data_IF_150005127719
#
_entry.id   IF_150005127719
#
_cell.length_a   1.000
_cell.length_b   1.000
_cell.length_c   1.000
_cell.angle_alpha   90.00
_cell.angle_beta   90.00
_cell.angle_gamma   90.00
#
_symmetry.space_group_name_H-M   'P 1'
#
loop_
_entity.id
_entity.type
_entity.pdbx_description
1 polymer ?
#
# COMPACT_ATOMS: atom_id res chain seq x y z
N UNK A 1 -13.42 38.30 -17.59
CA UNK A 1 -13.85 37.24 -17.20
C UNK A 1 -14.25 37.43 -15.32
N UNK A 2 -15.37 37.62 -15.26
CA UNK A 2 -15.82 37.93 -13.97
C UNK A 2 -15.46 36.93 -13.08
N UNK A 3 -14.34 37.28 -11.96
CA UNK A 3 -13.78 36.35 -10.78
C UNK A 3 -15.18 36.03 -9.98
N UNK A 4 -15.67 34.72 -9.79
CA UNK A 4 -16.52 33.88 -8.69
C UNK A 4 -15.98 34.17 -7.74
N UNK A 5 -16.86 34.74 -6.62
CA UNK A 5 -16.41 34.95 -5.06
C UNK A 5 -16.36 33.83 -4.27
N UNK A 6 -16.60 32.52 -4.83
CA UNK A 6 -17.36 31.57 -3.94
C UNK A 6 -18.59 31.98 -2.99
N UNK A 7 -19.37 32.33 -2.93
CA UNK A 7 -20.64 32.67 -2.11
C UNK A 7 -21.99 32.55 -2.55
N UNK A 8 -22.24 31.20 -2.80
CA UNK A 8 -23.09 31.20 -3.79
C UNK A 8 -24.74 31.35 -3.12
N UNK A 9 -24.87 31.72 -2.08
CA UNK A 9 -26.14 32.43 -1.40
C UNK A 9 -26.59 33.53 -1.93
N UNK A 10 -25.44 34.92 -2.79
CA UNK A 10 -25.90 35.74 -3.68
C UNK A 10 -25.39 35.83 -5.03
N UNK A 11 -25.28 34.77 -5.45
CA UNK A 11 -24.83 34.64 -7.00
C UNK A 11 -26.19 34.34 -7.63
N UNK A 12 -27.09 35.31 -9.00
CA UNK A 12 -27.51 35.41 -10.08
C UNK A 12 -27.31 34.86 -10.92
N UNK A 13 -26.17 34.07 -10.96
CA UNK A 13 -25.70 33.13 -12.62
C UNK A 13 -26.38 31.39 -12.22
N UNK A 14 -27.74 31.81 -13.59
CA UNK A 14 -28.34 30.53 -14.03
C UNK A 14 -27.40 29.18 -14.62
N UNK A 15 -26.00 29.72 -14.33
CA UNK A 15 -24.87 28.31 -15.73
C UNK A 15 -24.15 27.76 -14.50
N UNK A 16 -23.84 27.89 -13.26
CA UNK A 16 -23.33 27.30 -12.31
C UNK A 16 -23.36 25.63 -12.18
N UNK A 17 -24.16 25.08 -13.05
CA UNK A 17 -24.45 23.63 -13.11
C UNK A 17 -23.77 22.53 -13.61
N UNK A 18 -22.68 22.50 -14.14
CA UNK A 18 -21.85 22.05 -14.62
C UNK A 18 -20.50 22.13 -14.24
N UNK A 19 -19.99 21.96 -13.30
CA UNK A 19 -18.87 21.30 -12.55
C UNK A 19 -18.92 20.17 -12.48
N UNK A 20 -18.95 19.94 -13.30
CA UNK A 20 -17.98 18.08 -13.45
C UNK A 20 -16.65 18.31 -12.56
N UNK A 21 -16.55 17.83 -11.09
CA UNK A 21 -15.93 17.29 -10.17
C UNK A 21 -14.52 16.92 -11.11
N UNK A 22 -13.53 17.92 -11.41
CA UNK A 22 -12.34 17.47 -11.98
C UNK A 22 -11.72 16.15 -11.18
N UNK A 23 -11.58 15.25 -11.85
CA UNK A 23 -10.74 13.72 -11.56
C UNK A 23 -9.30 14.22 -10.82
N UNK A 24 -9.45 14.25 -9.51
CA UNK A 24 -7.98 14.60 -9.01
C UNK A 24 -6.96 13.99 -9.17
N UNK A 25 -7.30 12.50 -9.80
CA UNK A 25 -6.65 11.66 -10.35
C UNK A 25 -5.51 11.97 -11.27
N UNK A 26 -4.46 11.50 -10.80
CA UNK A 26 -3.09 11.57 -11.39
C UNK A 26 -3.07 10.79 -12.96
N UNK A 27 -2.86 11.42 -14.15
CA UNK A 27 -2.08 10.53 -15.57
C UNK A 27 -0.68 10.04 -15.09
N UNK A 28 -0.77 8.76 -15.02
CA UNK A 28 -0.04 7.72 -15.08
C UNK A 28 1.05 8.37 -16.12
N UNK A 29 2.57 8.23 -15.98
CA UNK A 29 3.60 8.49 -16.94
C UNK A 29 3.23 7.95 -18.20
N UNK A 30 3.41 8.69 -19.36
CA UNK A 30 2.70 8.29 -20.72
C UNK A 30 3.45 7.04 -21.30
N UNK A 31 5.10 6.71 -21.01
CA UNK A 31 5.98 5.95 -21.04
C UNK A 31 5.90 4.04 -19.97
N UNK A 32 4.51 4.20 -19.70
CA UNK A 32 4.34 3.52 -18.20
C UNK A 32 3.00 2.23 -18.65
N UNK A 33 3.12 1.43 -18.15
CA UNK A 33 1.82 0.27 -18.60
C UNK A 33 1.36 -0.34 -16.68
N UNK A 34 0.63 -0.10 -16.08
CA UNK A 34 0.41 -0.54 -14.52
C UNK A 34 -1.48 -0.95 -15.53
N UNK A 35 -1.51 -2.23 -14.74
CA UNK A 35 -2.78 -2.71 -15.16
C UNK A 35 -3.97 -2.56 -13.69
N UNK A 36 -2.91 -3.67 -12.77
CA UNK A 36 -3.95 -3.15 -11.42
C UNK A 36 -3.20 -2.56 -10.36
N UNK A 37 -3.65 -2.30 -9.56
CA UNK A 37 -3.35 -1.32 -8.71
C UNK A 37 -3.62 -1.55 -7.01
N UNK A 38 -3.28 -1.99 -6.23
CA UNK A 38 -3.40 -2.49 -4.80
C UNK A 38 -3.25 -1.82 -3.74
N UNK A 39 -3.70 -0.81 -2.88
CA UNK A 39 -3.50 -0.38 -1.58
C UNK A 39 -3.31 -1.29 -0.36
N UNK A 40 -2.25 -1.66 0.35
CA UNK A 40 -1.72 -2.07 1.08
C UNK A 40 -2.25 -1.03 2.63
N UNK A 41 -2.91 -0.95 3.30
CA UNK A 41 -3.25 0.22 4.27
C UNK A 41 -3.26 -0.80 5.90
N UNK A 42 -2.82 0.19 6.83
CA UNK A 42 -2.84 -0.71 8.38
C UNK A 42 -3.63 0.79 8.97
N UNK A 43 -4.12 0.61 10.05
CA UNK A 43 -5.20 1.28 11.14
C UNK A 43 -4.40 2.26 11.81
N UNK A 44 -2.93 1.29 12.40
CA UNK A 44 -1.73 2.10 12.83
C UNK A 44 -0.44 1.61 12.15
N UNK A 45 1.16 2.14 13.06
CA UNK A 45 1.94 1.96 12.55
C UNK A 45 2.32 0.01 13.34
N UNK A 46 3.37 -0.50 12.69
CA UNK A 46 3.90 -1.47 13.51
C UNK A 46 3.18 -3.16 13.42
N UNK A 47 1.76 -3.44 12.74
CA UNK A 47 1.64 -4.17 12.50
C UNK A 47 2.12 -4.96 11.24
N UNK A 48 3.73 -4.48 10.32
CA UNK A 48 3.75 -5.36 9.62
C UNK A 48 3.16 -4.98 8.45
N UNK A 49 3.02 -3.89 7.98
CA UNK A 49 1.91 -3.96 6.93
C UNK A 49 2.95 -3.78 5.99
N UNK A 50 4.19 -3.34 5.36
CA UNK A 50 5.03 -3.25 4.64
C UNK A 50 5.95 -4.79 4.52
N UNK A 51 6.11 -5.75 5.13
CA UNK A 51 6.54 -6.94 5.36
C UNK A 51 5.13 -7.28 4.44
N UNK A 52 3.95 -7.36 4.88
CA UNK A 52 2.59 -8.12 3.90
C UNK A 52 2.51 -7.07 2.34
N UNK A 53 3.32 -6.48 2.08
CA UNK A 53 3.28 -5.72 1.06
C UNK A 53 4.41 -6.37 0.07
N UNK A 54 5.52 -6.58 0.78
CA UNK A 54 6.46 -7.60 0.02
C UNK A 54 6.25 -8.65 -0.22
N UNK A 55 5.36 -9.92 0.78
CA UNK A 55 4.80 -11.06 0.85
C UNK A 55 3.88 -11.06 -0.71
N UNK A 56 3.44 -10.13 -0.55
CA UNK A 56 1.93 -10.56 -2.08
C UNK A 56 2.69 -9.58 -3.03
N UNK A 57 3.87 -9.52 -3.32
CA UNK A 57 4.62 -8.86 -4.36
C UNK A 57 5.58 -10.14 -4.83
N UNK A 58 5.70 -10.48 -3.83
CA UNK A 58 6.98 -11.78 -4.02
C UNK A 58 5.92 -13.03 -4.63
N UNK A 59 4.58 -13.09 -4.00
CA UNK A 59 4.00 -14.30 -4.31
C UNK A 59 3.24 -14.15 -5.71
N UNK A 60 3.14 -12.80 -6.40
CA UNK A 60 2.53 -12.36 -7.62
C UNK A 60 4.03 -12.79 -8.44
N UNK A 61 4.87 -12.47 -7.91
CA UNK A 61 5.82 -12.35 -8.65
C UNK A 61 6.34 -14.11 -9.31
N UNK A 62 6.31 -14.72 -8.28
CA UNK A 62 6.77 -16.21 -8.36
C UNK A 62 5.27 -17.07 -9.26
N UNK A 63 4.46 -15.98 -9.42
CA UNK A 63 3.06 -16.85 -10.19
C UNK A 63 3.15 -15.60 -11.75
N UNK A 64 4.77 -15.85 -12.16
CA UNK A 64 4.93 -14.74 -13.48
C UNK A 64 4.22 -13.94 -13.46
N UNK A 65 4.38 -13.15 -12.61
CA UNK A 65 3.18 -11.54 -12.68
C UNK A 65 4.18 -10.88 -12.77
N UNK A 66 4.22 -9.53 -13.54
CA UNK A 66 5.36 -8.11 -13.21
C UNK A 66 4.62 -7.59 -12.21
N UNK A 67 5.38 -7.29 -11.22
CA UNK A 67 4.89 -6.64 -10.07
C UNK A 67 5.97 -5.47 -9.83
N UNK A 68 5.65 -4.24 -9.45
CA UNK A 68 5.74 -3.13 -8.84
C UNK A 68 5.33 -2.35 -6.97
N UNK A 69 6.18 -2.39 -6.66
CA UNK A 69 6.01 -1.70 -5.44
C UNK A 69 6.64 -0.36 -5.24
N UNK A 70 5.52 0.53 -4.43
CA UNK A 70 5.38 1.60 -4.43
C UNK A 70 5.42 1.99 -3.22
N UNK A 71 6.70 2.61 -2.30
CA UNK A 71 6.58 2.85 -0.75
C UNK A 71 5.81 4.27 -1.00
N UNK A 72 4.92 4.70 -0.44
CA UNK A 72 4.27 5.60 0.03
C UNK A 72 3.72 6.13 1.22
N UNK A 73 4.94 5.18 2.49
CA UNK A 73 5.21 5.44 3.86
C UNK A 73 6.26 6.46 3.67
N UNK A 74 6.51 7.58 3.17
CA UNK A 74 7.64 8.20 3.41
C UNK A 74 8.05 8.82 4.80
N UNK A 75 7.28 8.57 5.71
CA UNK A 75 7.83 8.55 7.03
C UNK A 75 8.70 7.49 7.39
N UNK A 76 8.74 6.77 7.34
CA UNK A 76 9.41 5.38 7.82
C UNK A 76 9.35 4.17 6.20
N UNK A 77 9.83 4.59 5.01
CA UNK A 77 10.04 4.25 3.90
C UNK A 77 11.20 2.35 4.49
N UNK A 78 10.43 1.46 4.04
CA UNK A 78 10.56 0.38 3.69
C UNK A 78 11.07 -0.69 2.99
N UNK A 79 10.36 -0.39 1.87
CA UNK A 79 10.10 -1.07 0.41
C UNK A 79 11.74 -1.62 0.19
N UNK A 80 12.55 -0.39 -0.14
CA UNK A 80 14.16 -0.77 -0.52
C UNK A 80 14.76 -1.65 0.40
N UNK A 81 14.79 -1.68 1.76
CA UNK A 81 15.27 -2.32 2.54
C UNK A 81 14.73 -4.18 1.96
N UNK A 82 13.63 -4.05 2.16
CA UNK A 82 12.87 -5.41 2.16
C UNK A 82 13.35 -6.58 1.10
N UNK A 83 13.57 -5.64 -0.21
CA UNK A 83 14.32 -5.82 -1.54
C UNK A 83 15.60 -5.75 -1.52
N UNK A 84 16.48 -5.06 -0.84
CA UNK A 84 17.89 -5.28 -0.98
C UNK A 84 18.33 -4.37 -2.40
N UNK A 85 17.74 -3.31 -2.31
CA UNK A 85 17.97 -2.14 -3.43
C UNK A 85 18.58 -0.87 -2.84
N UNK A 86 19.12 -0.13 -3.56
CA UNK A 86 20.24 0.85 -2.78
C UNK A 86 19.88 2.26 -4.04
N UNK A 87 19.46 2.33 -4.83
CA UNK A 87 19.53 3.15 -6.40
C UNK A 87 18.67 3.18 -7.01
N UNK A 88 17.65 3.97 -7.96
CA UNK A 88 17.41 3.47 -9.03
C UNK A 88 18.05 3.37 -10.12
N UNK A 89 17.71 2.87 -11.18
CA UNK A 89 18.27 2.34 -12.47
C UNK A 89 18.73 3.44 -13.64
N UNK A 90 18.16 4.86 -12.72
CA UNK A 90 19.02 5.84 -13.43
C UNK A 90 17.60 6.33 -14.45
N UNK A 91 17.52 7.82 -15.44
CA UNK A 91 16.68 8.55 -15.85
C UNK A 91 17.10 8.77 -17.14
N UNK A 92 16.02 9.50 -18.17
CA UNK A 92 16.35 9.76 -19.22
C UNK A 92 15.34 11.42 -19.07
N UNK A 93 15.04 11.50 -20.65
CA UNK A 93 14.07 12.53 -20.72
C UNK A 93 12.69 12.46 -20.52
N UNK A 94 12.26 10.94 -20.44
CA UNK A 94 11.33 10.45 -20.16
C UNK A 94 10.20 10.51 -18.69
N UNK A 95 11.17 10.00 -18.07
CA UNK A 95 11.20 10.14 -16.61
C UNK A 95 12.86 9.55 -16.10
N UNK A 96 11.85 8.57 -14.53
CA UNK A 96 12.69 8.44 -13.72
C UNK A 96 12.68 6.25 -13.82
N UNK A 97 13.70 5.35 -14.06
CA UNK A 97 13.31 3.89 -14.26
C UNK A 97 13.62 3.49 -12.41
N UNK A 98 12.64 2.96 -11.71
CA UNK A 98 12.84 2.40 -10.88
C UNK A 98 13.52 1.37 -10.73
N UNK A 99 14.22 1.27 -8.97
CA UNK A 99 15.04 -0.24 -8.60
C UNK A 99 14.35 -0.92 -9.14
N UNK A 100 15.42 -2.26 -9.15
CA UNK A 100 14.88 -3.58 -9.65
C UNK A 100 15.10 -4.49 -8.22
N UNK A 101 14.63 -5.12 -8.01
CA UNK A 101 15.07 -6.37 -7.28
C UNK A 101 15.77 -7.47 -8.04
N UNK A 102 16.47 -8.43 -7.30
CA UNK A 102 16.81 -9.45 -7.85
C UNK A 102 16.02 -9.94 -8.63
N UNK A 103 14.65 -10.49 -8.17
CA UNK A 103 13.55 -11.05 -8.88
C UNK A 103 13.05 -10.22 -10.17
N UNK A 104 13.34 -8.69 -10.40
CA UNK A 104 12.36 -8.56 -10.90
C UNK A 104 11.49 -7.37 -10.81
N UNK A 105 10.90 -7.30 -9.49
CA UNK A 105 10.34 -6.92 -8.92
C UNK A 105 10.96 -5.15 -9.12
N UNK A 106 10.01 -4.34 -9.75
CA UNK A 106 10.25 -2.76 -9.86
C UNK A 106 9.78 -1.88 -8.55
N UNK A 107 10.90 -1.26 -7.96
CA UNK A 107 10.49 -0.37 -6.77
C UNK A 107 10.70 0.79 -6.52
N UNK A 108 9.90 1.48 -6.15
CA UNK A 108 10.56 3.06 -5.80
C UNK A 108 9.57 3.26 -4.53
N UNK A 109 10.74 4.13 -4.14
CA UNK A 109 10.53 4.84 -2.74
C UNK A 109 11.68 6.48 -2.58
N UNK A 110 11.22 6.85 -1.36
CA UNK A 110 11.55 8.37 -1.64
C UNK A 110 13.22 8.15 -0.73
N UNK A 111 13.32 6.86 -0.37
CA UNK A 111 14.84 6.36 0.16
C UNK A 111 15.42 6.22 -0.86
N UNK A 112 15.25 5.95 -2.25
CA UNK A 112 15.92 5.73 -3.28
C UNK A 112 16.85 7.01 -3.89
N UNK A 113 15.90 7.98 -3.46
CA UNK A 113 16.08 9.30 -4.01
C UNK A 113 17.08 10.32 -3.49
N UNK A 114 17.55 9.75 -2.03
CA UNK A 114 18.30 10.50 -0.98
C UNK A 114 19.45 10.12 -0.78
N UNK A 115 20.65 11.14 -0.82
CA UNK A 115 22.13 11.12 -0.77
C UNK A 115 21.92 9.94 0.36
N UNK A 116 21.31 10.57 1.64
CA UNK A 116 21.24 9.63 3.05
C UNK A 116 20.49 9.30 3.20
N UNK A 117 20.24 7.87 3.10
CA UNK A 117 18.78 7.30 3.64
C UNK A 117 18.69 7.12 4.95
N UNK A 118 19.44 7.56 5.82
CA UNK A 118 19.04 7.82 7.50
C UNK A 118 19.00 9.04 7.45
N UNK A 119 19.10 9.81 6.55
CA UNK A 119 18.53 11.56 6.86
C UNK A 119 16.60 11.44 7.07
N UNK A 120 16.37 12.17 8.15
CA UNK A 120 15.14 11.96 8.61
C UNK A 120 14.53 13.32 7.09
N UNK A 121 13.20 12.61 6.74
CA UNK A 121 12.37 13.38 5.74
C UNK A 121 11.01 14.27 7.02
N UNK A 122 11.94 15.48 6.97
CA UNK A 122 10.74 16.50 7.96
C UNK A 122 10.04 16.85 6.86
N UNK A 123 9.00 16.47 5.77
CA UNK A 123 7.88 17.02 5.22
C UNK A 123 6.61 17.16 5.46
N UNK A 124 5.62 17.68 5.32
CA UNK A 124 4.56 18.33 5.85
C UNK A 124 3.69 17.24 4.87
N UNK A 125 2.38 16.97 5.35
CA UNK A 125 1.58 16.20 4.44
C UNK A 125 1.53 16.20 3.00
N UNK A 126 1.11 17.74 2.78
CA UNK A 126 1.05 18.50 1.52
C UNK A 126 2.39 18.22 0.17
N UNK A 127 3.21 17.86 0.92
CA UNK A 127 4.79 17.34 0.05
C UNK A 127 5.02 16.02 -0.08
N UNK A 128 4.44 15.11 1.07
CA UNK A 128 5.00 13.89 1.13
C UNK A 128 3.85 13.18 0.45
N UNK A 129 2.33 13.88 0.10
CA UNK A 129 1.20 13.42 -0.90
C UNK A 129 1.70 13.64 -2.64
N UNK A 130 2.44 15.16 -2.51
CA UNK A 130 3.30 15.62 -3.74
C UNK A 130 3.89 14.39 -4.59
N UNK A 131 5.26 14.42 -3.16
CA UNK A 131 5.86 12.75 -3.75
C UNK A 131 5.65 11.45 -4.57
N UNK A 132 4.65 11.11 -3.69
CA UNK A 132 4.27 9.83 -4.08
C UNK A 132 3.28 9.94 -5.46
N UNK A 133 2.48 11.28 -5.58
CA UNK A 133 1.97 12.01 -7.24
C UNK A 133 3.00 11.94 -8.10
N UNK A 134 4.17 12.07 -7.47
CA UNK A 134 5.54 12.09 -8.62
C UNK A 134 5.53 11.11 -9.07
N UNK A 135 5.61 10.14 -7.78
CA UNK A 135 6.27 8.46 -7.96
C UNK A 135 5.16 8.15 -9.58
N UNK A 136 3.94 8.59 -9.31
CA UNK A 136 3.41 7.98 -10.36
C UNK A 136 3.19 8.74 -11.76
N UNK A 137 3.37 9.73 -11.82
CA UNK A 137 3.66 10.74 -12.82
C UNK A 137 5.09 10.51 -13.71
N UNK A 138 5.85 10.53 -12.85
CA UNK A 138 7.50 10.86 -13.41
C UNK A 138 8.41 9.60 -13.20
N UNK A 139 7.88 7.99 -12.88
CA UNK A 139 8.74 7.10 -12.83
C UNK A 139 8.40 6.45 -13.83
N UNK A 140 9.05 5.57 -15.02
CA UNK A 140 8.38 4.81 -15.87
C UNK A 140 8.51 3.19 -15.61
N UNK A 141 7.46 2.97 -15.38
CA UNK A 141 6.86 1.50 -15.01
C UNK A 141 6.49 0.32 -16.09
N UNK A 142 7.32 -0.13 -15.81
CA UNK A 142 7.54 -1.08 -17.71
C UNK A 142 6.78 -2.46 -17.45
N UNK A 143 5.04 -2.30 -17.92
CA UNK A 143 4.33 -3.28 -18.40
C UNK A 143 4.27 -4.23 -16.48
N UNK A 144 3.75 -3.25 -15.71
CA UNK A 144 3.67 -3.83 -14.58
C UNK A 144 2.22 -4.49 -14.22
N UNK A 145 2.04 -5.58 -14.40
CA UNK A 145 0.55 -6.23 -14.08
C UNK A 145 -0.25 -5.97 -12.66
N UNK A 146 0.69 -5.92 -11.56
CA UNK A 146 0.33 -5.23 -10.34
C UNK A 146 1.00 -4.44 -9.48
N UNK A 147 0.47 -3.41 -8.99
CA UNK A 147 1.12 -2.49 -8.06
C UNK A 147 1.09 -2.83 -7.15
N UNK A 148 1.50 -2.99 -6.28
CA UNK A 148 1.17 -2.83 -4.21
C UNK A 148 2.23 -1.12 -3.92
N UNK A 149 0.89 -0.80 -3.36
CA UNK A 149 1.64 0.70 -2.93
C UNK A 149 0.91 0.47 -1.21
N UNK A 150 2.13 0.74 -0.80
CA UNK A 150 2.61 0.45 0.62
C UNK A 150 2.21 1.89 1.25
N UNK A 151 1.29 1.58 1.74
CA UNK A 151 0.37 2.95 2.68
C UNK A 151 0.84 3.29 3.49
N UNK A 152 1.10 5.02 3.97
CA UNK A 152 1.25 5.56 4.89
C UNK A 152 0.29 4.83 6.41
N UNK A 153 0.65 4.62 7.55
CA UNK A 153 -0.26 3.87 8.58
C UNK A 153 -1.23 4.91 8.85
N UNK A 154 -2.34 5.30 9.62
CA UNK A 154 -3.52 5.45 9.80
C UNK A 154 -4.60 6.14 8.78
N UNK A 155 -5.49 6.41 9.13
CA UNK A 155 -6.73 6.98 7.82
C UNK A 155 -6.38 8.77 7.90
N UNK A 156 -5.22 9.35 7.90
CA UNK A 156 -4.94 11.23 7.84
C UNK A 156 -4.83 11.47 6.63
N UNK A 157 -4.45 12.59 6.78
CA UNK A 157 -4.71 12.99 4.37
C UNK A 157 -3.67 12.95 4.02
N UNK A 158 -2.89 11.99 4.24
CA UNK A 158 -1.65 11.24 3.16
C UNK A 158 -2.41 10.13 2.48
N UNK A 159 -2.97 9.50 3.53
CA UNK A 159 -3.42 8.19 2.81
C UNK A 159 -4.67 8.67 1.73
N UNK A 160 -5.41 9.27 2.53
CA UNK A 160 -6.85 9.86 1.44
C UNK A 160 -6.16 10.94 0.07
N UNK A 161 -4.84 11.36 -0.03
CA UNK A 161 -4.58 12.03 -0.89
C UNK A 161 -4.22 11.11 -1.68
N UNK A 162 -3.14 10.13 -1.75
CA UNK A 162 -3.04 8.75 -2.09
C UNK A 162 -4.30 8.64 -2.83
N UNK A 163 -5.01 8.20 -2.26
CA UNK A 163 -6.05 7.34 -3.05
C UNK A 163 -6.87 8.13 -4.08
N UNK A 164 -6.81 9.57 -3.63
CA UNK A 164 -6.84 10.77 -4.75
C UNK A 164 -6.62 10.82 -6.08
N UNK A 165 -5.10 10.51 -5.71
CA UNK A 165 -4.22 10.53 -6.76
C UNK A 165 -4.18 9.42 -7.82
N UNK A 166 -4.11 8.42 -7.21
CA UNK A 166 -3.59 6.86 -7.80
C UNK A 166 -5.09 5.83 -7.97
N UNK A 167 -5.21 5.48 -9.14
CA UNK A 167 -6.41 4.86 -9.56
C UNK A 167 -6.22 3.15 -8.87
N UNK A 168 -6.40 3.31 -7.71
CA UNK A 168 -6.52 2.38 -7.03
C UNK A 168 -8.02 1.63 -7.59
N UNK A 169 -7.41 -0.23 -7.67
CA UNK A 169 -8.85 -1.33 -7.59
C UNK A 169 -9.55 -2.10 -6.63
N UNK A 170 -8.07 -1.97 -5.49
CA UNK A 170 -8.61 -2.68 -4.19
C UNK A 170 -7.79 -1.93 -2.83
N UNK A 171 -7.95 -2.90 -1.77
CA UNK A 171 -7.69 -2.47 -0.68
C UNK A 171 -7.61 -3.62 0.26
N UNK A 172 -6.23 -3.80 0.36
CA UNK A 172 -5.77 -5.22 1.53
C UNK A 172 -5.94 -3.83 2.68
N UNK A 173 -6.59 -4.62 4.04
CA UNK A 173 -6.50 -4.25 5.58
C UNK A 173 -5.70 -5.21 6.23
N UNK A 174 -4.28 -4.62 6.50
CA UNK A 174 -3.28 -5.32 7.47
C UNK A 174 -3.88 -4.60 8.86
N UNK A 175 -4.00 -5.72 10.02
CA UNK A 175 -4.25 -5.30 11.37
C UNK A 175 -3.20 -6.71 11.84
N UNK A 176 -3.38 -6.34 13.40
CA UNK A 176 -2.61 -7.42 14.27
C UNK A 176 -3.62 -8.11 15.76
N UNK A 177 -3.74 -8.92 16.39
CA UNK A 177 -4.45 -9.57 17.75
C UNK A 177 -4.34 -8.24 18.96
N UNK A 178 -3.24 -7.32 18.60
CA UNK A 178 -3.03 -6.37 19.47
C UNK A 178 -4.33 -5.38 19.36
N UNK A 179 -4.54 -4.78 18.73
CA UNK A 179 -5.32 -3.84 17.87
C UNK A 179 -6.94 -3.72 18.84
N UNK A 180 -6.78 -2.58 18.99
CA UNK A 180 -8.46 -2.06 19.65
C UNK A 180 -9.45 -2.14 17.96
N UNK A 181 -9.26 -3.07 17.47
CA UNK A 181 -9.21 -3.14 16.14
C UNK A 181 -10.90 -2.85 15.60
N UNK A 182 -11.72 -2.64 16.23
CA UNK A 182 -13.14 -2.09 15.51
C UNK A 182 -12.90 -1.40 14.78
N UNK A 183 -12.16 -0.12 16.04
CA UNK A 183 -12.35 1.29 15.71
C UNK A 183 -11.72 1.61 14.30
N UNK A 184 -10.25 1.16 14.47
CA UNK A 184 -9.21 1.66 13.12
C UNK A 184 -9.33 1.30 12.23
N UNK A 185 -9.69 -0.45 12.17
CA UNK A 185 -10.25 -1.22 10.97
C UNK A 185 -11.47 -0.02 10.17
N UNK A 186 -12.56 0.08 11.08
CA UNK A 186 -13.57 0.72 11.14
C UNK A 186 -13.53 2.25 10.03
N UNK A 187 -12.31 2.97 10.53
CA UNK A 187 -12.41 4.07 9.77
C UNK A 187 -11.74 3.69 8.78
N UNK A 188 -10.13 2.85 8.34
CA UNK A 188 -9.51 2.04 6.98
C UNK A 188 -11.19 1.62 5.67
N UNK A 189 -12.12 0.93 6.45
CA UNK A 189 -13.12 0.44 5.48
C UNK A 189 -13.87 1.87 5.49
N UNK A 190 -14.47 2.48 6.02
CA UNK A 190 -15.25 4.04 5.93
C UNK A 190 -14.59 4.69 4.44
N UNK A 191 -13.40 4.63 4.70
CA UNK A 191 -12.17 5.65 3.86
C UNK A 191 -12.25 4.83 2.54
N UNK A 192 -11.82 3.34 2.60
CA UNK A 192 -11.88 3.03 0.95
C UNK A 192 -13.37 3.17 0.33
N UNK A 193 -14.39 2.89 1.70
CA UNK A 193 -16.30 3.19 0.61
C UNK A 193 -16.43 4.54 0.32
N UNK A 194 -16.07 5.52 1.30
CA UNK A 194 -15.89 7.20 1.06
C UNK A 194 -15.51 7.27 -0.56
N UNK A 195 -13.89 6.57 -0.82
CA UNK A 195 -13.39 6.35 -2.23
C UNK A 195 -13.94 5.38 -3.28
N UNK A 196 -14.94 5.44 -3.34
CA UNK A 196 -16.26 3.82 -3.74
C UNK A 196 -14.31 2.82 -4.20
N UNK A 197 -13.58 2.47 -3.40
CA UNK A 197 -12.88 1.49 -3.88
C UNK A 197 -12.75 0.18 -2.88
N UNK A 198 -13.18 -1.05 -3.38
CA UNK A 198 -13.62 -2.17 -3.27
C UNK A 198 -12.12 -2.60 -1.66
N UNK A 199 -13.07 -3.03 -0.29
CA UNK A 199 -11.79 -3.44 0.54
C UNK A 199 -12.13 -4.76 0.42
N UNK A 200 -10.70 -5.97 -0.44
CA UNK A 200 -11.26 -7.10 -0.30
C UNK A 200 -10.39 -8.03 0.18
N UNK A 201 -10.57 -7.77 1.87
CA UNK A 201 -10.39 -8.17 2.83
C UNK A 201 -9.16 -7.85 4.01
N UNK A 202 -9.20 -8.75 5.39
CA UNK A 202 -8.08 -8.12 6.06
C UNK A 202 -7.28 -9.70 6.30
N UNK A 203 -6.05 -8.91 6.36
CA UNK A 203 -5.07 -10.00 6.54
C UNK A 203 -4.46 -9.37 8.22
N UNK A 204 -4.55 -10.56 8.69
CA UNK A 204 -4.26 -10.23 10.36
C UNK A 204 -2.80 -10.93 10.54
N UNK A 205 -1.76 -10.02 10.74
CA UNK A 205 -0.19 -10.38 11.22
C UNK A 205 -0.12 -10.48 12.07
N UNK A 206 1.06 -11.63 12.88
CA UNK A 206 1.36 -11.44 14.39
C UNK A 206 0.37 -12.61 15.05
N UNK A 207 -0.48 -13.67 13.91
CA UNK A 207 -1.81 -13.58 14.50
C UNK A 207 -1.81 -14.95 15.34
N UNK A 208 -0.32 -15.28 15.41
CA UNK A 208 -0.20 -16.58 16.55
C UNK A 208 1.95 -16.84 16.20
N UNK A 209 1.95 -17.65 17.34
CA UNK A 209 3.18 -18.07 17.18
C UNK A 209 3.11 -19.15 17.20
N UNK A 210 3.88 -20.19 15.78
CA UNK A 210 4.00 -21.57 15.95
C UNK A 210 4.94 -22.46 16.64
N UNK A 211 4.88 -22.78 17.58
CA UNK A 211 5.78 -23.72 18.72
C UNK A 211 6.90 -24.41 17.82
N UNK A 212 8.26 -24.49 17.52
CA UNK A 212 9.16 -25.64 16.58
C UNK A 212 9.10 -26.74 16.92
N UNK A 213 8.96 -26.92 18.36
CA UNK A 213 9.07 -28.48 18.83
C UNK A 213 7.76 -29.40 18.44
N UNK A 214 6.87 -28.80 18.83
CA UNK A 214 5.33 -29.10 19.11
C UNK A 214 4.53 -29.22 17.82
N UNK A 215 4.77 -27.94 17.16
CA UNK A 215 3.21 -27.58 16.57
C UNK A 215 2.33 -26.69 17.01
N UNK A 216 2.75 -26.41 17.61
CA UNK A 216 1.33 -25.77 18.53
C UNK A 216 0.94 -24.19 18.39
N UNK A 217 0.23 -24.09 18.06
CA UNK A 217 -0.32 -22.63 18.17
C UNK A 217 -0.37 -21.37 19.14
N UNK A 218 0.14 -20.62 19.87
CA UNK A 218 0.19 -19.60 20.84
C UNK A 218 -0.20 -18.73 20.47
N UNK A 219 -1.55 -17.73 20.73
CA UNK A 219 -1.76 -16.40 20.93
C UNK A 219 -0.76 -15.83 21.82
N UNK A 220 0.32 -15.23 21.37
CA UNK A 220 1.34 -14.39 21.98
C UNK A 220 0.48 -12.76 22.30
N UNK A 221 -0.74 -12.34 21.63
CA UNK A 221 -1.19 -11.31 22.28
C UNK A 221 -2.59 -11.86 22.45
N UNK A 222 -3.26 -12.96 23.13
CA UNK A 222 -4.32 -13.32 23.64
C UNK A 222 -5.32 -13.89 22.05
N UNK A 223 -6.53 -13.44 22.26
CA UNK A 223 -7.74 -14.08 21.66
C UNK A 223 -7.42 -13.33 20.35
N UNK A 224 -7.52 -13.05 19.11
CA UNK A 224 -7.98 -12.88 18.20
C UNK A 224 -8.86 -12.37 17.49
N UNK A 225 -10.01 -11.02 17.42
CA UNK A 225 -11.07 -10.42 16.86
C UNK A 225 -11.22 -10.81 15.82
N UNK A 226 -10.23 -10.46 15.03
CA UNK A 226 -10.89 -10.45 13.41
C UNK A 226 -12.02 -11.01 12.81
N UNK A 227 -12.22 -12.46 13.41
CA UNK A 227 -13.37 -13.00 13.02
C UNK A 227 -14.48 -12.34 12.80
N UNK A 228 -14.95 -11.73 14.26
CA UNK A 228 -15.60 -10.79 14.79
C UNK A 228 -15.84 -9.46 13.88
N UNK A 229 -14.76 -8.76 13.62
CA UNK A 229 -14.54 -8.10 12.72
C UNK A 229 -15.32 -8.23 10.89
N UNK A 230 -14.99 -9.41 10.71
CA UNK A 230 -15.08 -9.98 9.77
C UNK A 230 -16.49 -10.10 9.53
N UNK A 231 -17.02 -10.51 10.07
CA UNK A 231 -18.68 -10.83 10.56
C UNK A 231 -19.09 -9.16 10.82
N UNK A 232 -18.81 -7.83 11.53
CA UNK A 232 -19.54 -6.76 11.08
C UNK A 232 -19.14 -6.20 9.87
N UNK A 233 -18.18 -6.52 9.55
CA UNK A 233 -18.16 -5.88 8.35
C UNK A 233 -18.21 -6.50 7.11
N UNK A 234 -18.84 -7.52 6.33
CA UNK A 234 -18.99 -8.42 6.11
C UNK A 234 -17.74 -8.72 4.70
N UNK A 235 -16.51 -8.57 5.16
CA UNK A 235 -15.38 -8.88 4.83
C UNK A 235 -14.65 -9.87 5.19
N UNK A 236 -13.91 -10.48 4.11
CA UNK A 236 -13.39 -11.55 4.28
C UNK A 236 -12.02 -11.72 5.23
N UNK A 237 -11.44 -12.55 6.10
CA UNK A 237 -10.24 -12.91 6.87
C UNK A 237 -9.54 -13.61 5.46
N UNK A 238 -8.73 -12.98 4.61
CA UNK A 238 -8.08 -13.38 3.76
C UNK A 238 -6.69 -14.34 4.27
N UNK A 239 -5.95 -14.05 5.02
CA UNK A 239 -5.00 -14.64 5.83
C UNK A 239 -4.68 -14.32 7.58
N UNK A 240 -4.12 -14.96 8.06
CA UNK A 240 -4.10 -15.05 9.69
C UNK A 240 -2.40 -15.68 9.80
N UNK A 241 -1.28 -14.64 9.64
CA UNK A 241 0.27 -14.69 9.55
C UNK A 241 0.64 -14.96 11.01
N UNK A 242 1.43 -16.47 10.83
CA UNK A 242 2.79 -16.19 12.27
C UNK A 242 3.01 -14.96 12.82
N UNK A 243 3.70 -15.06 14.06
CA UNK A 243 5.02 -14.70 14.11
C UNK A 243 6.31 -15.20 13.71
N UNK A 244 6.89 -15.01 12.79
CA UNK A 244 8.06 -15.92 12.30
C UNK A 244 9.22 -14.77 12.18
N UNK A 245 9.99 -15.26 12.91
CA UNK A 245 11.49 -14.40 13.00
C UNK A 245 12.47 -14.59 12.03
N UNK A 246 12.37 -15.61 10.71
CA UNK A 246 12.90 -15.84 9.93
C UNK A 246 12.38 -14.77 8.37
N UNK A 247 11.08 -14.11 8.41
CA UNK A 247 10.76 -13.41 8.08
C UNK A 247 11.05 -12.19 7.59
N UNK A 248 11.05 -12.03 9.45
CA UNK A 248 11.64 -10.49 9.75
C UNK A 248 13.37 -10.33 9.53
N UNK A 249 13.93 -11.50 9.89
CA UNK A 249 15.54 -11.47 9.63
C UNK A 249 15.81 -10.65 7.51
N UNK A 250 14.81 -12.25 7.16
CA UNK A 250 14.94 -11.43 5.64
C UNK A 250 14.56 -10.23 5.35
N UNK A 251 13.36 -9.71 6.23
CA UNK A 251 13.15 -8.22 5.63
C UNK A 251 14.81 -7.24 5.97
N UNK A 252 14.99 -7.59 6.76
CA UNK A 252 15.68 -6.47 7.41
C UNK A 252 17.04 -6.75 6.44
N UNK A 253 17.83 -7.89 5.90
CA UNK A 253 18.93 -8.43 4.84
C UNK A 253 18.33 -8.08 3.47
N UNK A 254 17.35 -7.67 3.78
CA UNK A 254 17.06 -7.87 1.79
C UNK A 254 16.49 -8.87 1.29
N UNK A 255 16.28 -9.90 1.76
CA UNK A 255 16.25 -11.66 1.43
C UNK A 255 14.29 -11.43 1.19
N UNK A 256 13.49 -10.94 1.13
CA UNK A 256 12.01 -11.37 1.05
C UNK A 256 12.12 -11.92 0.15
N UNK A 257 12.50 -12.06 -1.13
CA UNK A 257 12.18 -12.90 -2.26
C UNK A 257 12.69 -14.45 -1.67
N UNK A 258 13.02 -14.47 -0.84
CA UNK A 258 13.34 -16.04 -0.49
C UNK A 258 12.18 -16.28 0.62
N UNK A 259 11.37 -15.57 1.01
CA UNK A 259 10.23 -16.19 1.96
C UNK A 259 9.53 -16.75 1.94
N UNK A 260 8.79 -17.89 2.02
CA UNK A 260 7.55 -18.73 1.69
C UNK A 260 6.55 -17.89 1.70
N UNK A 261 5.79 -17.98 0.81
CA UNK A 261 4.77 -17.12 0.59
C UNK A 261 3.24 -17.75 0.51
N UNK A 262 3.31 -19.09 0.92
CA UNK A 262 2.24 -19.99 1.04
C UNK A 262 1.25 -19.72 1.37
N UNK A 263 1.19 -18.78 2.67
CA UNK A 263 -0.03 -18.65 3.19
C UNK A 263 -0.68 -17.10 2.67
N UNK A 264 -0.05 -16.05 1.75
CA UNK A 264 -0.64 -15.48 0.89
C UNK A 264 -1.56 -15.84 0.03
N UNK A 265 -2.14 -16.95 -0.31
CA UNK A 265 -3.02 -17.52 -1.21
C UNK A 265 -4.17 -17.42 -1.53
N UNK A 266 -4.97 -17.12 -0.55
CA UNK A 266 -6.31 -16.60 -0.32
C UNK A 266 -6.22 -14.88 -0.36
N UNK A 267 -5.27 -14.22 -0.52
CA UNK A 267 -5.38 -12.72 -0.47
C UNK A 267 -5.08 -12.31 -1.94
N UNK A 268 -4.09 -13.60 -2.91
CA UNK A 268 -3.88 -13.81 -4.08
C UNK A 268 -5.01 -14.07 -5.23
N UNK A 269 -5.83 -15.48 -4.54
CA UNK A 269 -6.71 -15.24 -5.22
C UNK A 269 -8.15 -13.80 -5.04
N UNK A 270 -7.99 -13.60 -3.77
CA UNK A 270 -9.03 -12.07 -3.92
C UNK A 270 -8.62 -11.00 -5.20
N UNK A 271 -7.20 -11.12 -5.04
CA UNK A 271 -6.71 -9.78 -5.83
C UNK A 271 -7.00 -10.48 -7.31
N UNK A 272 -7.19 -11.49 -7.53
CA UNK A 272 -7.26 -11.48 -9.43
C UNK A 272 -8.65 -11.99 -9.91
N UNK A 273 -9.41 -11.63 -8.60
CA UNK A 273 -11.24 -12.02 -8.85
C UNK A 273 -11.73 -10.26 -8.86
N UNK A 274 -10.71 -9.66 -9.01
CA UNK A 274 -11.10 -7.89 -9.58
C UNK A 274 -10.41 -7.79 -10.90
#
# INVERSE_FOLDING_TARGET
MSSCSGNCSSCSSTTCGDRTAESLLAALNPHSTVKKVIAVVSGKGGVGKSTVTSMLAVAMARQGKRVAVLDADITGPSAPTAFGVTECQGANEDGLFPALSRGGIQVMSINLLLDDPASPVVWRGPVIAGAVKQFWTDVIWDDVDYMFVDMPPGTGDVPLTVFQSLPVDGVVIVTSPQDLVSMIVAKAVKMANMMHIPVLGFVENYSYLQCPDCGKKINVFGKSHIDEISAQFNLPVLAKLPIDPTVAESFDNGLMETVDTADMAGVIEAIKAL
#
